data_IF_556700439123
#
_entry.id   IF_556700439123
#
_cell.length_a   1.000
_cell.length_b   1.000
_cell.length_c   1.000
_cell.angle_alpha   90.00
_cell.angle_beta   90.00
_cell.angle_gamma   90.00
#
_symmetry.space_group_name_H-M   'P 1'
#
loop_
_entity.id
_entity.type
_entity.pdbx_description
1 polymer ?
#
# COMPACT_ATOMS: atom_id res chain seq x y z
N UNK A 1 -29.45 22.13 28.22
CA UNK A 1 -28.01 21.63 27.99
C UNK A 1 -27.10 22.44 27.75
N UNK A 2 -26.03 22.58 27.78
CA UNK A 2 -25.10 23.88 27.68
C UNK A 2 -24.87 23.13 26.34
N UNK A 3 -25.01 23.97 25.17
CA UNK A 3 -24.52 24.03 23.95
C UNK A 3 -22.63 24.48 24.13
N UNK A 4 -21.97 23.09 24.01
CA UNK A 4 -20.65 23.26 24.29
C UNK A 4 -20.43 23.11 22.35
N UNK A 5 -19.59 24.82 21.89
CA UNK A 5 -18.71 25.13 20.88
C UNK A 5 -17.78 24.36 20.60
N UNK A 6 -17.70 23.03 20.05
CA UNK A 6 -16.20 22.40 19.58
C UNK A 6 -16.14 23.52 18.49
N UNK A 7 -14.68 23.67 18.61
CA UNK A 7 -13.36 24.60 17.83
C UNK A 7 -12.58 23.70 17.74
N UNK A 8 -11.87 23.66 16.19
CA UNK A 8 -10.77 23.25 15.91
C UNK A 8 -9.76 24.09 16.18
N UNK A 9 -8.80 23.21 16.87
CA UNK A 9 -7.52 23.98 17.44
C UNK A 9 -6.23 23.36 16.96
N UNK A 10 -5.51 24.02 16.69
CA UNK A 10 -3.96 23.76 15.45
C UNK A 10 -3.22 22.79 16.91
N UNK A 11 -3.77 22.83 18.20
CA UNK A 11 -2.94 22.41 19.47
C UNK A 11 -3.24 21.07 19.44
N UNK A 12 -4.96 20.62 19.46
CA UNK A 12 -5.24 19.63 19.68
C UNK A 12 -4.78 18.66 18.40
N UNK A 13 -5.05 19.11 17.26
CA UNK A 13 -4.87 18.70 16.34
C UNK A 13 -3.64 17.90 16.27
N UNK A 14 -2.14 18.79 16.12
CA UNK A 14 -0.83 18.18 16.71
C UNK A 14 -1.17 17.31 17.51
N UNK A 15 -1.36 17.62 18.63
CA UNK A 15 -1.67 16.39 19.54
C UNK A 15 -1.97 14.97 19.01
N UNK A 16 -2.95 14.57 18.45
CA UNK A 16 -3.94 13.75 18.07
C UNK A 16 -2.84 13.42 16.81
N UNK A 17 -2.34 14.32 15.88
CA UNK A 17 -0.91 13.69 14.65
C UNK A 17 -0.04 13.09 16.12
N UNK A 18 0.55 13.83 16.81
CA UNK A 18 1.40 13.00 17.88
C UNK A 18 1.36 11.61 18.42
N UNK A 19 0.11 11.54 18.88
CA UNK A 19 -0.58 10.20 19.58
C UNK A 19 -0.86 8.99 18.20
N UNK A 20 -1.26 9.37 16.83
CA UNK A 20 -1.46 8.35 15.98
C UNK A 20 -0.26 8.18 15.45
N UNK A 21 0.50 8.91 14.81
CA UNK A 21 1.59 8.71 13.90
C UNK A 21 3.33 8.64 14.31
N UNK A 22 3.22 9.14 15.56
CA UNK A 22 4.60 8.88 15.98
C UNK A 22 5.05 8.09 17.48
N UNK A 23 3.96 8.41 18.52
CA UNK A 23 3.62 7.09 19.47
C UNK A 23 3.03 6.11 19.16
N UNK A 24 1.96 5.95 18.34
CA UNK A 24 1.37 4.73 17.89
C UNK A 24 1.88 4.05 16.60
N UNK A 25 2.16 5.02 15.49
CA UNK A 25 3.20 4.59 14.28
C UNK A 25 1.86 3.94 13.49
N UNK A 26 2.75 3.09 12.37
CA UNK A 26 1.64 2.16 11.19
C UNK A 26 0.62 1.87 11.72
N UNK A 27 -0.50 1.85 10.81
CA UNK A 27 -1.91 1.05 12.27
C UNK A 27 -2.41 0.23 11.01
N UNK A 28 -1.63 -0.53 10.25
CA UNK A 28 -2.21 -1.89 9.08
C UNK A 28 -3.35 -2.12 10.04
N UNK A 29 -4.12 -3.31 9.42
CA UNK A 29 -5.73 -3.47 9.87
C UNK A 29 -5.64 -4.75 10.13
N UNK A 30 -6.17 -4.73 11.44
CA UNK A 30 -5.88 -6.54 12.10
C UNK A 30 -4.75 -6.20 12.95
N UNK A 31 -3.64 -5.06 12.74
CA UNK A 31 -2.54 -5.15 13.68
C UNK A 31 -2.99 -4.46 15.28
N UNK A 32 -1.80 -4.71 16.34
CA UNK A 32 -1.93 -4.32 17.45
C UNK A 32 -2.08 -2.87 17.70
N UNK A 33 -1.43 -2.00 16.39
CA UNK A 33 -1.44 -0.94 16.31
C UNK A 33 -2.48 -0.06 15.94
N UNK A 34 -3.17 -0.75 14.88
CA UNK A 34 -4.73 -0.24 14.32
C UNK A 34 -5.83 -0.42 15.83
N UNK A 35 -5.19 -1.56 16.22
CA UNK A 35 -6.03 -1.67 18.19
C UNK A 35 -6.05 -0.30 18.95
N UNK A 36 -4.43 -0.46 19.19
CA UNK A 36 -4.25 0.92 19.94
C UNK A 36 -4.86 2.56 19.49
N UNK A 37 -5.22 1.69 18.05
CA UNK A 37 -5.86 3.81 17.29
C UNK A 37 -7.18 4.00 17.65
N UNK A 38 -7.82 2.56 17.37
CA UNK A 38 -8.85 2.46 18.11
C UNK A 38 -9.65 2.84 19.34
N UNK A 39 -8.69 2.06 19.98
CA UNK A 39 -8.94 2.48 21.69
C UNK A 39 -8.60 4.03 22.25
N UNK A 40 -7.53 4.76 21.94
CA UNK A 40 -7.18 6.05 21.33
C UNK A 40 -8.10 6.95 20.95
N UNK A 41 -9.22 6.99 19.69
CA UNK A 41 -9.87 7.84 19.48
C UNK A 41 -11.41 7.21 19.96
N UNK A 42 -11.55 5.95 20.59
CA UNK A 42 -12.72 6.34 21.38
C UNK A 42 -12.77 6.79 22.98
N UNK A 43 -11.35 6.38 23.46
CA UNK A 43 -11.12 7.27 24.39
C UNK A 43 -11.17 8.70 24.53
N UNK A 44 -10.72 9.46 23.20
CA UNK A 44 -10.75 10.60 22.94
C UNK A 44 -12.13 11.41 22.94
N UNK A 45 -13.46 10.36 22.35
CA UNK A 45 -14.59 10.92 22.01
C UNK A 45 -15.47 10.68 23.78
N UNK A 46 -14.66 9.20 24.43
CA UNK A 46 -15.64 9.58 25.54
C UNK A 46 -15.29 11.14 26.23
N UNK A 47 -13.81 11.47 26.20
CA UNK A 47 -13.80 12.47 26.83
C UNK A 47 -13.87 13.63 26.55
N UNK A 48 -14.85 14.46 25.54
CA UNK A 48 -15.20 15.14 24.67
C UNK A 48 -16.95 15.30 25.27
N UNK A 49 -17.62 13.79 26.10
CA UNK A 49 -18.78 13.90 26.29
C UNK A 49 -19.46 13.04 25.47
N UNK A 50 -19.35 12.39 24.44
CA UNK A 50 -20.23 11.29 23.52
C UNK A 50 -20.24 10.39 24.90
N UNK A 51 -21.53 9.87 25.20
CA UNK A 51 -22.10 9.17 25.46
C UNK A 51 -22.51 7.45 25.41
N UNK A 52 -22.52 7.33 23.64
CA UNK A 52 -22.69 5.98 23.29
C UNK A 52 -21.66 5.54 22.36
N UNK A 53 -20.14 5.82 23.26
CA UNK A 53 -19.21 5.26 22.09
C UNK A 53 -18.74 3.45 22.30
N UNK A 54 -18.78 3.06 21.13
CA UNK A 54 -18.60 1.73 20.48
C UNK A 54 -17.65 1.28 19.46
N UNK A 55 -16.95 0.01 19.93
CA UNK A 55 -16.14 -0.08 18.83
C UNK A 55 -16.78 -1.64 18.10
N UNK A 56 -17.41 -1.45 17.04
CA UNK A 56 -17.75 -2.00 16.48
C UNK A 56 -16.74 -3.48 15.40
N UNK A 57 -16.62 -4.86 16.15
CA UNK A 57 -15.57 -5.72 14.97
C UNK A 57 -16.65 -6.72 14.20
N UNK A 58 -16.11 -6.36 12.87
CA UNK A 58 -16.66 -7.12 11.65
C UNK A 58 -15.50 -7.53 10.66
N UNK A 59 -16.06 -8.62 9.84
CA UNK A 59 -15.19 -9.95 9.64
C UNK A 59 -14.84 -9.15 8.01
N UNK A 60 -13.68 -9.26 7.83
CA UNK A 60 -13.08 -8.68 6.63
C UNK A 60 -11.79 -9.71 5.73
N UNK A 61 -11.77 -9.27 4.50
CA UNK A 61 -10.31 -9.54 4.08
C UNK A 61 -9.32 -9.45 4.31
N UNK A 62 -7.82 -10.12 5.07
CA UNK A 62 -6.87 -10.02 5.37
C UNK A 62 -6.05 -10.50 4.21
N UNK A 63 -5.21 -9.03 3.94
CA UNK A 63 -3.62 -9.83 3.00
C UNK A 63 -2.32 -9.05 3.57
N UNK A 64 -1.36 -9.68 3.51
CA UNK A 64 -0.30 -9.42 3.75
C UNK A 64 0.75 -10.31 3.20
N UNK A 65 1.89 -10.37 3.54
CA UNK A 65 3.03 -11.07 2.92
C UNK A 65 4.34 -11.44 4.35
N UNK A 66 4.96 -12.60 3.84
CA UNK A 66 6.29 -13.10 4.62
C UNK A 66 7.22 -12.64 4.28
N UNK A 67 7.57 -12.58 2.84
CA UNK A 67 8.80 -12.26 2.34
C UNK A 67 8.74 -11.15 1.29
N UNK A 68 9.17 -10.62 0.69
CA UNK A 68 9.71 -9.39 -0.46
C UNK A 68 10.66 -9.33 -1.21
N UNK A 69 11.46 -10.21 -1.66
CA UNK A 69 12.81 -9.89 -2.21
C UNK A 69 13.02 -9.70 -3.64
N UNK A 70 13.43 -8.98 -4.04
CA UNK A 70 13.74 -8.63 -5.70
C UNK A 70 15.32 -8.29 -5.88
N UNK A 71 16.01 -8.96 -6.45
CA UNK A 71 17.16 -8.87 -7.03
C UNK A 71 16.96 -8.79 -8.54
N UNK A 72 18.09 -7.64 -8.87
CA UNK A 72 18.46 -7.31 -10.40
C UNK A 72 19.79 -7.39 -10.76
N UNK A 73 19.66 -8.16 -12.21
CA UNK A 73 21.16 -8.21 -12.77
C UNK A 73 21.41 -7.10 -13.92
N UNK A 74 22.57 -6.64 -13.27
CA UNK A 74 23.35 -6.11 -14.74
C UNK A 74 24.67 -5.84 -15.24
N UNK A 75 25.00 -7.25 -15.05
CA UNK A 75 26.52 -7.97 -14.89
C UNK A 75 26.91 -8.58 -13.77
N UNK A 76 25.77 -8.01 -12.51
CA UNK A 76 26.08 -8.83 -11.02
C UNK A 76 24.97 -8.28 -10.71
N UNK A 77 24.44 -9.38 -9.30
CA UNK A 77 23.56 -9.79 -8.82
C UNK A 77 23.40 -8.59 -7.47
N UNK A 78 21.98 -7.79 -7.50
CA UNK A 78 21.55 -7.06 -6.58
C UNK A 78 20.52 -6.89 -5.79
N UNK A 79 20.39 -6.15 -4.67
CA UNK A 79 19.19 -6.68 -3.91
C UNK A 79 18.35 -5.17 -3.88
N UNK A 80 17.41 -5.47 -4.76
CA UNK A 80 16.43 -3.56 -4.75
C UNK A 80 15.07 -3.94 -3.46
N UNK A 81 15.39 -2.87 -2.74
CA UNK A 81 13.89 -2.30 -1.73
C UNK A 81 12.43 -3.02 -2.68
N UNK A 82 11.85 -3.56 -2.34
CA UNK A 82 10.33 -3.34 -2.93
C UNK A 82 9.55 -3.86 -1.82
N UNK A 83 8.41 -3.58 -2.31
CA UNK A 83 6.96 -3.66 -1.41
C UNK A 83 5.94 -4.56 -2.36
N UNK A 84 5.21 -5.60 -1.79
CA UNK A 84 4.49 -6.08 -2.70
C UNK A 84 3.14 -4.99 -3.28
N UNK A 85 2.30 -5.20 -3.98
CA UNK A 85 1.30 -4.85 -3.97
C UNK A 85 -0.05 -5.36 -3.33
N UNK A 86 -0.79 -4.94 -2.61
CA UNK A 86 -1.81 -5.50 -1.80
C UNK A 86 -2.89 -6.06 -3.06
N UNK A 87 -3.45 -7.23 -2.63
CA UNK A 87 -4.24 -8.54 -3.58
C UNK A 87 -3.40 -9.34 -4.25
N UNK A 88 -2.01 -9.09 -4.82
CA UNK A 88 -1.04 -9.52 -5.42
C UNK A 88 -0.77 -10.95 -5.31
N UNK A 89 -1.37 -11.79 -5.77
CA UNK A 89 -0.85 -13.36 -5.53
C UNK A 89 1.01 -13.21 -5.03
N UNK A 90 1.28 -14.69 -4.76
CA UNK A 90 2.74 -14.80 -4.44
C UNK A 90 3.16 -15.33 -5.84
N UNK A 91 4.62 -15.09 -5.78
CA UNK A 91 5.25 -16.14 -6.99
C UNK A 91 5.35 -17.65 -6.32
N UNK A 92 5.66 -18.47 -7.15
CA UNK A 92 6.16 -19.68 -7.30
C UNK A 92 7.09 -20.21 -5.75
N UNK A 93 7.03 -20.81 -5.06
CA UNK A 93 8.61 -21.24 -3.78
C UNK A 93 9.81 -20.87 -4.26
N UNK A 94 10.26 -20.95 -5.63
CA UNK A 94 11.38 -20.95 -6.48
C UNK A 94 11.89 -19.24 -7.61
N UNK A 95 10.93 -18.50 -6.91
CA UNK A 95 10.70 -17.32 -7.52
C UNK A 95 10.20 -17.10 -8.69
N UNK A 96 10.37 -16.25 -9.20
CA UNK A 96 10.21 -15.83 -11.00
C UNK A 96 11.50 -15.15 -11.28
N UNK A 97 12.37 -15.75 -12.04
CA UNK A 97 13.53 -15.67 -13.39
C UNK A 97 13.06 -14.94 -14.38
N UNK A 98 13.22 -13.75 -14.97
CA UNK A 98 13.14 -13.45 -16.23
C UNK A 98 13.68 -12.26 -16.59
N UNK A 99 13.87 -11.78 -18.32
CA UNK A 99 14.00 -10.46 -18.53
C UNK A 99 13.20 -8.80 -18.31
N UNK A 100 13.75 -8.17 -17.91
CA UNK A 100 12.77 -7.00 -17.63
C UNK A 100 12.24 -6.29 -18.81
N UNK A 101 11.09 -6.07 -19.11
CA UNK A 101 10.52 -5.20 -19.94
C UNK A 101 9.95 -4.14 -19.91
N UNK A 102 10.86 -2.87 -19.84
CA UNK A 102 10.32 -1.37 -19.84
C UNK A 102 8.69 -1.00 -20.59
N UNK A 103 7.73 -0.84 -19.76
CA UNK A 103 6.63 -0.03 -20.69
C UNK A 103 6.32 0.93 -19.84
N UNK A 104 5.77 2.48 -20.68
CA UNK A 104 5.90 3.37 -19.54
C UNK A 104 4.59 3.54 -18.70
N UNK A 105 3.17 4.33 -19.25
CA UNK A 105 2.13 3.72 -18.21
C UNK A 105 1.58 2.48 -17.83
N UNK A 106 2.16 1.43 -19.46
CA UNK A 106 1.40 0.22 -19.12
C UNK A 106 0.18 0.24 -20.06
N UNK A 107 -0.07 1.22 -20.92
CA UNK A 107 -1.09 1.80 -21.55
C UNK A 107 -1.36 0.44 -22.77
N UNK A 108 -2.25 0.15 -23.27
CA UNK A 108 -2.83 -0.73 -24.68
C UNK A 108 -1.45 -0.38 -25.65
N UNK A 109 -1.34 1.08 -25.99
CA UNK A 109 -0.13 1.08 -27.03
C UNK A 109 1.55 1.16 -27.01
N UNK A 110 1.48 1.29 -25.51
CA UNK A 110 2.33 0.74 -25.14
C UNK A 110 2.57 -1.32 -25.00
N UNK A 111 2.06 -1.70 -24.51
CA UNK A 111 1.96 -2.68 -25.09
C UNK A 111 1.99 -3.80 -26.82
N UNK A 112 1.71 -2.70 -27.08
CA UNK A 112 1.48 -2.84 -28.53
C UNK A 112 2.70 -3.38 -29.41
N UNK A 113 3.20 -4.45 -30.02
CA UNK A 113 4.28 -5.12 -30.71
C UNK A 113 5.10 -5.44 -29.82
N UNK A 114 5.06 -5.57 -28.19
CA UNK A 114 6.32 -5.61 -27.59
C UNK A 114 5.91 -6.91 -27.10
N UNK A 115 7.66 -7.81 -26.93
CA UNK A 115 7.05 -9.23 -26.62
C UNK A 115 7.08 -8.97 -24.91
N UNK A 116 6.10 -9.22 -24.52
CA UNK A 116 5.85 -9.37 -22.70
C UNK A 116 5.42 -10.95 -22.35
N UNK A 117 5.19 -11.91 -23.07
CA UNK A 117 5.01 -12.84 -22.68
C UNK A 117 6.08 -13.16 -22.03
N UNK A 118 5.71 -13.96 -20.72
CA UNK A 118 6.90 -14.23 -19.75
C UNK A 118 7.88 -13.63 -18.89
N UNK A 119 7.70 -12.32 -19.56
CA UNK A 119 8.85 -11.20 -19.41
C UNK A 119 7.68 -10.63 -17.86
N UNK A 120 9.14 -9.77 -16.78
CA UNK A 120 8.55 -9.14 -15.82
C UNK A 120 8.26 -7.71 -16.47
N UNK A 121 7.35 -7.28 -16.47
CA UNK A 121 7.16 -5.81 -17.13
C UNK A 121 7.29 -4.92 -15.80
N UNK A 122 8.40 -3.87 -16.19
CA UNK A 122 8.73 -2.86 -14.98
C UNK A 122 7.85 -1.54 -16.01
N UNK A 123 7.07 -1.14 -14.51
CA UNK A 123 5.61 0.33 -15.21
C UNK A 123 6.21 1.34 -14.42
N UNK A 124 6.05 2.20 -15.15
CA UNK A 124 6.16 3.57 -14.71
C UNK A 124 5.46 4.72 -14.43
N UNK A 125 5.37 4.67 -13.49
CA UNK A 125 3.60 5.22 -12.71
C UNK A 125 2.77 4.44 -11.71
N UNK A 126 1.79 5.03 -11.28
CA UNK A 126 0.87 4.48 -10.15
C UNK A 126 0.43 2.92 -10.10
N UNK A 127 0.34 2.19 -9.36
CA UNK A 127 -0.73 1.08 -9.20
C UNK A 127 -2.07 1.53 -8.97
N UNK A 128 -2.74 0.81 -10.05
CA UNK A 128 -4.23 0.87 -9.48
C UNK A 128 -5.07 1.89 -10.49
N UNK A 129 -4.40 2.61 -11.34
CA UNK A 129 -5.17 4.20 -11.96
C UNK A 129 -6.50 3.79 -12.26
N UNK A 130 -6.72 2.49 -13.15
CA UNK A 130 -8.23 1.91 -13.06
C UNK A 130 -8.01 0.82 -13.60
N UNK A 131 -9.15 -0.34 -13.12
CA UNK A 131 -9.62 -1.43 -13.28
C UNK A 131 -9.14 -2.21 -14.44
N UNK A 132 -10.03 -1.64 -15.43
CA UNK A 132 -9.36 -2.22 -16.88
C UNK A 132 -8.24 -1.99 -17.31
N UNK A 133 -7.27 -1.50 -16.54
CA UNK A 133 -5.72 -1.41 -17.17
C UNK A 133 -5.24 -2.56 -15.99
N UNK A 134 -5.46 -2.83 -15.15
CA UNK A 134 -5.25 -3.94 -14.55
C UNK A 134 -5.98 -5.29 -14.90
N UNK A 135 -6.72 -5.67 -15.20
CA UNK A 135 -7.48 -6.58 -16.08
C UNK A 135 -6.53 -6.60 -16.93
N UNK A 136 -6.25 -5.39 -18.05
CA UNK A 136 -5.42 -5.57 -19.33
C UNK A 136 -4.24 -6.36 -19.04
N UNK A 137 -3.43 -5.43 -18.00
CA UNK A 137 -2.00 -5.72 -17.60
C UNK A 137 -1.99 -7.52 -16.89
N UNK A 138 -2.93 -7.98 -16.25
CA UNK A 138 -3.48 -9.79 -16.01
C UNK A 138 -3.34 -10.15 -16.58
N UNK A 139 -3.91 -9.96 -17.80
CA UNK A 139 -4.09 -10.92 -18.92
C UNK A 139 -3.04 -10.63 -20.19
N UNK A 140 -1.78 -9.83 -20.16
CA UNK A 140 -1.05 -9.60 -21.20
C UNK A 140 -0.18 -10.54 -20.82
N UNK A 141 -0.22 -11.60 -20.43
CA UNK A 141 1.19 -13.25 -20.27
C UNK A 141 2.12 -12.85 -19.65
N UNK A 142 2.48 -11.46 -19.12
CA UNK A 142 3.68 -11.27 -18.10
C UNK A 142 3.73 -12.38 -17.31
N UNK A 143 5.34 -12.70 -16.85
CA UNK A 143 5.03 -13.67 -15.79
C UNK A 143 5.29 -12.45 -14.06
N UNK A 144 5.25 -11.26 -14.29
CA UNK A 144 5.23 -10.27 -13.05
C UNK A 144 5.25 -9.04 -13.70
N UNK A 145 4.74 -7.75 -12.70
CA UNK A 145 4.51 -6.62 -12.68
C UNK A 145 5.19 -5.95 -11.85
N UNK A 146 5.95 -4.94 -11.81
CA UNK A 146 6.74 -4.15 -11.08
C UNK A 146 6.26 -2.67 -11.38
N UNK A 147 6.29 -2.03 -10.31
CA UNK A 147 5.79 -0.45 -10.28
C UNK A 147 6.90 0.54 -9.90
N UNK A 148 6.95 1.37 -10.62
CA UNK A 148 7.56 2.52 -10.33
C UNK A 148 7.00 3.95 -9.90
N UNK A 149 6.66 3.84 -8.64
CA UNK A 149 5.53 4.87 -8.31
C UNK A 149 6.42 5.91 -8.25
N UNK A 150 6.37 7.41 -8.93
CA UNK A 150 6.83 8.34 -9.25
C UNK A 150 6.19 9.58 -8.10
N UNK A 151 5.16 9.51 -8.10
CA UNK A 151 4.47 10.10 -6.63
C UNK A 151 5.21 10.28 -5.28
N UNK A 152 5.64 9.83 -5.17
CA UNK A 152 6.71 9.23 -3.87
C UNK A 152 7.59 9.57 -3.82
N UNK A 153 7.79 10.61 -4.04
CA UNK A 153 9.66 10.88 -3.98
C UNK A 153 10.48 10.71 -3.32
N UNK A 154 10.33 9.15 -2.06
CA UNK A 154 11.04 8.71 -0.92
C UNK A 154 12.00 8.45 -1.24
N UNK A 155 13.04 8.25 -0.22
CA UNK A 155 14.01 7.03 -0.67
C UNK A 155 13.98 5.75 -0.14
N UNK A 156 12.63 5.72 0.63
CA UNK A 156 12.20 4.52 1.30
C UNK A 156 11.14 3.63 0.91
N UNK A 157 10.48 2.74 0.83
CA UNK A 157 9.25 1.81 0.14
C UNK A 157 8.41 3.00 1.15
N UNK A 158 7.39 2.73 0.76
CA UNK A 158 6.14 3.56 0.71
C UNK A 158 5.13 2.66 0.85
N UNK A 159 4.43 1.84 1.76
CA UNK A 159 3.05 0.94 1.63
C UNK A 159 1.98 2.39 1.17
N UNK A 160 1.39 2.08 -0.25
CA UNK A 160 -0.12 2.95 -0.56
C UNK A 160 -1.08 1.64 0.06
N UNK A 161 -1.87 2.66 1.24
CA UNK A 161 -2.95 1.68 1.59
C UNK A 161 -4.06 2.89 1.80
#
# INVERSE_FOLDING_TARGET
>A
MKRVKLLASSKQIQAHLNALCRDIGTRIAATKNEQRAADYVARCMTRIGLSNVTQQRFPFTDWGYDVCELLVHDGQWRAVKCTPVVQSPSTPPKGIEAEVVYVDSGSAADLKGRNVKGRILLIWGAFGETTEKLARLGRCGAAALMWVDTRLPFHWPVAMG
#
